data_IF_627970148942
#
_entry.id   IF_627970148942
#
_cell.length_a   1.000
_cell.length_b   1.000
_cell.length_c   1.000
_cell.angle_alpha   90.00
_cell.angle_beta   90.00
_cell.angle_gamma   90.00
#
_symmetry.space_group_name_H-M   'P 1'
#
loop_
_entity.id
_entity.type
_entity.pdbx_description
1 polymer ?
#
# COMPACT_ATOMS: atom_id res chain seq x y z
N UNK A 1 -3.26 5.86 29.22
CA UNK A 1 -3.24 6.56 28.37
C UNK A 1 -2.04 6.91 27.67
N UNK A 2 -1.63 7.52 26.96
CA UNK A 2 -0.09 8.60 26.98
C UNK A 2 -0.61 9.67 26.23
N UNK A 3 -0.56 10.87 26.61
CA UNK A 3 -1.12 12.42 26.23
C UNK A 3 0.43 12.49 25.47
N UNK A 4 0.33 12.50 24.45
CA UNK A 4 1.15 12.63 22.71
C UNK A 4 1.08 14.25 22.63
N UNK A 5 0.16 15.29 23.00
CA UNK A 5 0.31 16.78 22.85
C UNK A 5 1.72 17.02 22.69
N UNK A 6 2.15 17.30 24.13
CA UNK A 6 3.09 18.04 23.98
C UNK A 6 4.17 17.45 22.69
N UNK A 7 4.71 16.15 22.95
CA UNK A 7 5.61 15.73 21.26
C UNK A 7 5.03 16.50 20.32
N UNK A 8 3.90 16.26 20.04
CA UNK A 8 2.78 16.92 18.69
C UNK A 8 3.52 18.86 18.25
N UNK A 9 2.98 19.14 19.47
CA UNK A 9 3.42 20.61 19.33
C UNK A 9 4.63 21.02 19.49
N UNK A 10 5.75 20.05 19.85
CA UNK A 10 7.26 19.97 20.04
C UNK A 10 7.70 19.89 18.68
N UNK A 11 7.24 18.99 17.45
CA UNK A 11 7.15 18.39 16.09
C UNK A 11 6.93 19.71 15.40
N UNK A 12 5.65 20.21 15.85
CA UNK A 12 5.31 21.35 14.88
C UNK A 12 6.45 22.49 14.96
N UNK A 13 6.68 23.05 16.19
CA UNK A 13 7.73 23.77 16.58
C UNK A 13 8.47 23.53 15.54
N UNK A 14 9.66 22.83 15.82
CA UNK A 14 10.99 21.97 15.14
C UNK A 14 10.27 22.27 13.68
N UNK A 15 9.46 21.68 13.00
CA UNK A 15 9.60 21.64 11.91
C UNK A 15 9.01 22.83 11.10
N UNK A 16 8.82 24.13 11.71
CA UNK A 16 8.58 25.51 11.77
C UNK A 16 10.18 26.20 11.59
N UNK A 17 10.91 26.24 12.40
CA UNK A 17 12.32 26.16 12.62
C UNK A 17 13.19 25.83 11.58
N UNK A 18 13.40 24.23 11.26
CA UNK A 18 14.08 23.95 10.46
C UNK A 18 13.26 24.73 8.81
N UNK A 19 12.03 24.83 8.49
CA UNK A 19 11.67 25.65 7.79
C UNK A 19 12.16 27.03 7.29
N UNK A 20 12.22 27.57 8.23
CA UNK A 20 12.67 29.10 8.48
C UNK A 20 14.50 28.74 8.32
N UNK A 21 15.11 28.11 8.74
CA UNK A 21 16.86 27.74 8.49
C UNK A 21 16.93 27.65 7.18
N UNK A 22 15.84 26.67 6.19
CA UNK A 22 16.19 26.80 4.63
C UNK A 22 15.78 27.53 3.78
N UNK A 23 15.38 28.74 4.18
CA UNK A 23 14.82 29.90 3.81
C UNK A 23 13.28 29.89 2.98
N UNK A 24 12.47 29.22 4.12
CA UNK A 24 11.27 28.73 4.00
C UNK A 24 10.19 29.21 5.03
N UNK A 25 8.73 29.74 4.46
CA UNK A 25 7.99 30.86 5.52
C UNK A 25 7.26 30.10 6.88
N UNK A 26 7.63 28.89 6.47
CA UNK A 26 6.18 27.74 7.30
C UNK A 26 7.17 25.97 6.27
N UNK A 27 6.54 25.18 7.54
CA UNK A 27 6.98 23.80 7.04
C UNK A 27 6.44 23.30 5.61
N UNK A 28 4.84 23.86 5.87
CA UNK A 28 4.13 23.68 4.50
C UNK A 28 5.09 23.76 2.73
N UNK A 29 5.35 25.34 2.94
CA UNK A 29 5.48 25.66 1.88
C UNK A 29 7.57 24.41 1.62
N UNK A 30 7.76 24.44 2.56
CA UNK A 30 8.90 23.77 2.24
C UNK A 30 8.21 22.27 1.87
N UNK A 31 7.83 21.88 2.33
CA UNK A 31 7.37 20.34 2.24
C UNK A 31 6.79 20.29 0.68
N UNK A 32 6.33 21.48 0.32
CA UNK A 32 5.99 21.49 -1.18
C UNK A 32 7.04 21.94 -2.63
N UNK A 33 8.15 22.31 -1.74
CA UNK A 33 9.66 22.52 -2.83
C UNK A 33 9.67 21.49 -3.71
N UNK A 34 9.45 20.06 -3.60
CA UNK A 34 9.46 19.21 -4.73
C UNK A 34 8.46 18.80 -4.56
N UNK A 35 6.96 18.83 -4.89
CA UNK A 35 6.08 18.40 -5.08
C UNK A 35 5.57 19.26 -6.44
N UNK A 36 4.19 18.32 -6.76
CA UNK A 36 3.38 19.29 -8.09
C UNK A 36 3.15 20.47 -7.75
N UNK A 37 2.52 20.34 -6.45
CA UNK A 37 1.53 21.76 -6.07
C UNK A 37 2.56 22.89 -5.27
N UNK A 38 1.81 24.18 -6.26
CA UNK A 38 2.99 25.47 -6.23
C UNK A 38 3.11 26.16 -4.85
N UNK A 39 1.68 25.82 -4.15
CA UNK A 39 1.50 26.60 -2.80
C UNK A 39 0.92 25.92 -1.99
N UNK A 40 0.73 26.03 -1.05
CA UNK A 40 -0.04 26.04 0.36
C UNK A 40 -1.75 26.19 0.24
N UNK A 41 -1.79 27.09 -0.99
CA UNK A 41 -2.73 27.09 -1.50
C UNK A 41 -3.91 26.95 -2.29
N UNK A 42 -3.15 26.34 -3.26
CA UNK A 42 -3.26 25.50 -4.23
C UNK A 42 -3.67 24.03 -3.60
N UNK A 43 -3.27 23.57 -2.30
CA UNK A 43 -3.72 22.46 -1.70
C UNK A 43 -4.94 22.49 -1.32
N UNK A 44 -5.08 23.60 -0.07
CA UNK A 44 -6.51 23.96 0.60
C UNK A 44 -7.76 24.44 -0.45
N UNK A 45 -7.44 24.82 -1.71
CA UNK A 45 -8.55 25.32 -2.80
C UNK A 45 -8.56 24.01 -3.34
N UNK A 46 -8.24 22.84 -3.40
CA UNK A 46 -8.27 21.25 -3.95
C UNK A 46 -9.31 20.91 -2.69
N UNK A 47 -8.60 20.53 -1.89
CA UNK A 47 -9.37 20.21 -0.72
C UNK A 47 -10.43 20.81 -0.55
N UNK A 48 -11.02 22.04 -0.33
CA UNK A 48 -12.15 22.48 -0.33
C UNK A 48 -13.09 22.02 -1.53
N UNK A 49 -12.96 22.27 -2.40
CA UNK A 49 -13.64 22.08 -3.74
C UNK A 49 -14.23 20.35 -3.54
N UNK A 50 -13.07 19.60 -2.88
CA UNK A 50 -13.25 18.18 -2.81
C UNK A 50 -14.45 18.44 -1.56
N UNK A 51 -14.32 18.78 -0.57
CA UNK A 51 -15.30 18.63 0.81
C UNK A 51 -16.52 19.29 0.18
N UNK A 52 -16.51 20.39 -0.84
CA UNK A 52 -17.75 21.08 -1.00
C UNK A 52 -18.71 19.52 -2.16
N UNK A 53 -17.64 19.24 -2.98
CA UNK A 53 -18.36 18.06 -3.29
C UNK A 53 -18.94 16.59 -2.86
N UNK A 54 -18.06 16.16 -1.96
CA UNK A 54 -18.15 15.14 -1.19
C UNK A 54 -19.50 15.57 0.21
N UNK A 55 -19.47 16.48 0.71
CA UNK A 55 -20.33 16.73 2.15
C UNK A 55 -21.76 16.30 1.75
N UNK A 56 -22.44 16.53 0.25
CA UNK A 56 -23.77 16.69 0.26
C UNK A 56 -24.29 14.92 0.31
N UNK A 57 -23.44 14.19 -0.08
CA UNK A 57 -23.41 12.83 -0.44
C UNK A 57 -23.11 12.03 0.91
N UNK A 58 -21.85 12.57 1.60
CA UNK A 58 -21.52 11.67 2.84
C UNK A 58 -22.53 12.55 4.29
N UNK A 59 -23.27 13.37 4.04
CA UNK A 59 -24.54 13.87 4.86
C UNK A 59 -25.75 13.18 4.53
N UNK A 60 -26.30 12.74 3.65
CA UNK A 60 -27.01 11.47 2.75
C UNK A 60 -26.72 9.82 3.73
N UNK A 61 -25.62 9.88 3.07
CA UNK A 61 -25.33 8.42 3.58
C UNK A 61 -25.31 8.28 5.29
N UNK A 62 -24.62 9.28 5.97
CA UNK A 62 -24.82 9.39 7.58
C UNK A 62 -26.39 9.56 8.03
N UNK A 63 -27.18 10.04 7.05
CA UNK A 63 -28.73 10.16 7.93
C UNK A 63 -29.38 8.90 7.24
N UNK A 64 -29.08 8.24 6.36
CA UNK A 64 -29.10 6.62 5.54
C UNK A 64 -28.84 5.66 6.52
N UNK A 65 -27.61 6.31 7.47
CA UNK A 65 -27.03 4.93 8.39
C UNK A 65 -27.62 5.02 10.31
N UNK A 66 -27.70 6.63 10.10
CA UNK A 66 -28.83 6.93 11.40
C UNK A 66 -30.29 6.34 11.50
N UNK A 67 -30.97 6.47 10.82
CA UNK A 67 -32.16 6.18 10.32
C UNK A 67 -32.08 4.41 10.55
N UNK A 68 -31.29 3.85 10.29
CA UNK A 68 -31.24 2.10 10.15
C UNK A 68 -30.96 2.13 11.22
N UNK A 69 -30.29 2.76 11.64
CA UNK A 69 -29.86 2.71 13.06
C UNK A 69 -30.80 3.15 14.12
N UNK A 70 -32.03 4.12 13.87
CA UNK A 70 -32.92 4.85 14.92
C UNK A 70 -32.43 4.79 15.92
N UNK A 71 -31.32 5.65 15.53
CA UNK A 71 -30.74 6.36 16.73
C UNK A 71 -29.87 7.34 16.11
N UNK A 72 -29.36 8.59 16.65
CA UNK A 72 -28.11 9.31 16.37
C UNK A 72 -26.55 8.44 15.94
N UNK A 73 -25.36 8.70 15.43
CA UNK A 73 -24.03 7.82 15.75
C UNK A 73 -23.02 8.98 16.07
N UNK A 74 -22.55 8.11 16.85
CA UNK A 74 -21.25 8.84 16.81
C UNK A 74 -20.31 8.19 16.33
N UNK A 75 -19.14 8.84 16.02
CA UNK A 75 -18.02 8.25 14.79
C UNK A 75 -17.54 7.17 15.01
N UNK A 76 -17.48 6.52 16.50
CA UNK A 76 -16.71 4.97 16.10
C UNK A 76 -18.29 3.94 15.92
N UNK A 77 -19.76 4.21 15.60
CA UNK A 77 -20.62 3.39 15.30
C UNK A 77 -21.06 3.26 13.84
N UNK A 78 -20.52 4.49 13.31
CA UNK A 78 -20.73 4.36 12.07
C UNK A 78 -19.97 2.85 10.82
N UNK A 79 -19.32 2.59 11.54
CA UNK A 79 -18.22 1.16 10.64
C UNK A 79 -19.17 0.36 10.72
N UNK A 80 -19.72 -0.36 12.22
CA UNK A 80 -20.14 -0.79 12.67
C UNK A 80 -21.81 -0.87 12.03
N UNK A 81 -22.76 -0.05 11.79
CA UNK A 81 -23.84 0.28 11.00
C UNK A 81 -24.07 0.49 9.43
N UNK A 82 -22.74 0.63 9.17
CA UNK A 82 -22.36 0.71 8.02
C UNK A 82 -22.43 -0.75 7.28
N UNK A 83 -21.69 -2.00 8.02
CA UNK A 83 -21.22 -3.39 8.08
C UNK A 83 -22.77 -3.78 8.04
N UNK A 84 -23.21 -3.40 9.06
CA UNK A 84 -24.84 -4.24 8.83
C UNK A 84 -25.82 -3.93 8.12
N UNK A 85 -25.88 -2.74 7.35
CA UNK A 85 -26.51 -2.30 6.67
C UNK A 85 -26.17 -2.86 5.14
N UNK A 86 -24.87 -3.21 4.66
CA UNK A 86 -24.33 -3.10 3.54
C UNK A 86 -24.78 -4.71 3.64
N UNK A 87 -24.66 -5.61 5.08
CA UNK A 87 -25.15 -7.41 5.07
C UNK A 87 -26.59 -7.54 4.53
N UNK A 88 -27.57 -6.15 5.16
CA UNK A 88 -29.19 -6.25 5.06
C UNK A 88 -29.42 -6.03 3.71
N UNK A 89 -28.57 -5.01 2.89
CA UNK A 89 -28.90 -4.82 1.46
C UNK A 89 -28.54 -5.54 0.58
N UNK A 90 -27.32 -6.27 0.66
CA UNK A 90 -26.64 -6.95 -0.47
C UNK A 90 -26.42 -8.53 0.06
N UNK A 91 -26.73 -8.89 1.11
CA UNK A 91 -26.55 -10.35 1.56
C UNK A 91 -25.20 -10.48 1.59
N UNK A 92 -24.23 -9.54 1.40
CA UNK A 92 -22.54 -10.06 1.25
C UNK A 92 -21.90 -9.31 2.72
N UNK A 93 -20.71 -10.21 3.39
CA UNK A 93 -19.73 -9.47 4.26
C UNK A 93 -18.46 -9.81 3.82
N UNK A 94 -17.52 -9.25 3.76
CA UNK A 94 -15.95 -9.59 4.07
C UNK A 94 -15.51 -11.09 4.56
N UNK A 95 -16.34 -11.30 5.46
CA UNK A 95 -16.80 -12.73 6.10
C UNK A 95 -16.94 -13.98 5.05
N UNK A 96 -17.91 -13.36 4.51
CA UNK A 96 -18.31 -14.40 3.57
C UNK A 96 -17.72 -14.59 2.17
N UNK A 97 -16.84 -13.93 1.81
CA UNK A 97 -16.17 -13.68 0.84
C UNK A 97 -14.95 -14.86 1.03
N UNK A 98 -14.17 -14.27 2.15
CA UNK A 98 -12.89 -15.37 2.51
C UNK A 98 -12.55 -16.78 1.42
N UNK A 99 -13.67 -17.48 2.02
CA UNK A 99 -13.71 -18.78 1.24
C UNK A 99 -13.05 -19.17 -0.32
N UNK A 100 -13.50 -17.84 -1.09
CA UNK A 100 -12.95 -17.43 -2.42
C UNK A 100 -11.54 -16.99 -2.53
N UNK A 101 -10.88 -16.51 -1.91
CA UNK A 101 -9.95 -15.98 -1.72
C UNK A 101 -8.91 -16.44 -0.86
N UNK A 102 -8.64 -18.07 -0.81
CA UNK A 102 -7.15 -18.48 -0.48
C UNK A 102 -6.04 -18.19 -0.33
N UNK A 103 -4.98 -17.23 0.37
CA UNK A 103 -3.56 -16.78 -0.45
C UNK A 103 -3.09 -17.55 -1.46
N UNK A 104 -2.68 -18.71 -1.53
CA UNK A 104 -1.90 -19.43 -2.72
C UNK A 104 -2.85 -19.16 -3.62
N UNK A 105 -4.26 -19.40 -4.24
CA UNK A 105 -5.04 -18.70 -5.10
C UNK A 105 -4.85 -17.51 -5.49
N UNK A 106 -5.14 -16.60 -4.88
CA UNK A 106 -4.91 -15.27 -5.01
C UNK A 106 -3.29 -14.59 -5.23
N UNK A 107 -2.43 -15.18 -4.92
CA UNK A 107 -1.24 -15.58 -5.71
C UNK A 107 -0.97 -15.47 -6.90
N UNK A 108 -1.50 -17.27 -7.30
CA UNK A 108 -1.61 -17.61 -8.40
C UNK A 108 -2.29 -16.15 -9.43
N UNK A 109 -2.84 -15.94 -9.19
CA UNK A 109 -4.57 -14.85 -9.48
C UNK A 109 -3.41 -13.69 -10.31
N UNK A 110 -2.52 -13.15 -9.11
CA UNK A 110 -1.86 -11.76 -9.19
C UNK A 110 -0.37 -12.33 -10.41
N UNK A 111 -0.09 -13.62 -9.54
CA UNK A 111 1.13 -13.67 -10.73
C UNK A 111 0.97 -13.98 -12.52
N UNK A 112 -0.57 -14.67 -12.65
CA UNK A 112 -1.23 -14.83 -13.86
C UNK A 112 -1.12 -13.30 -14.71
N UNK A 113 -1.88 -12.53 -14.19
CA UNK A 113 -1.94 -11.19 -14.39
C UNK A 113 -0.93 -10.20 -14.96
N UNK A 114 0.23 -10.32 -13.96
CA UNK A 114 1.62 -10.27 -14.15
C UNK A 114 2.23 -10.53 -15.34
N UNK A 115 2.30 -11.98 -15.58
CA UNK A 115 2.51 -12.45 -16.47
C UNK A 115 1.80 -11.72 -18.11
N UNK A 116 0.85 -11.71 -18.14
CA UNK A 116 -0.12 -11.15 -18.95
C UNK A 116 0.41 -9.53 -19.29
N UNK A 117 0.09 -9.03 -18.34
CA UNK A 117 0.57 -7.87 -18.66
C UNK A 117 2.41 -6.77 -18.93
N UNK A 118 3.14 -7.86 -18.52
CA UNK A 118 4.41 -7.60 -18.18
C UNK A 118 5.91 -8.72 -19.00
N UNK A 119 4.73 -9.99 -19.46
CA UNK A 119 5.64 -10.87 -20.09
C UNK A 119 6.55 -11.52 -18.90
N UNK A 120 6.42 -11.51 -17.90
CA UNK A 120 7.20 -12.25 -17.21
C UNK A 120 6.98 -13.30 -16.28
N UNK A 121 7.02 -14.52 -15.39
CA UNK A 121 7.29 -15.33 -14.73
C UNK A 121 7.97 -15.09 -13.50
N UNK A 122 6.68 -15.68 -12.83
CA UNK A 122 7.27 -15.31 -11.48
C UNK A 122 7.23 -16.84 -10.50
N UNK A 123 8.38 -17.53 -10.32
CA UNK A 123 8.92 -18.44 -9.84
C UNK A 123 9.13 -19.08 -8.50
N UNK A 124 8.92 -19.38 -7.28
CA UNK A 124 9.44 -19.46 -5.97
C UNK A 124 10.87 -20.05 -6.34
N UNK A 125 11.72 -19.58 -5.11
CA UNK A 125 13.28 -20.03 -5.12
C UNK A 125 13.62 -20.26 -3.33
N UNK A 126 13.66 -21.62 -3.53
CA UNK A 126 14.06 -22.36 -2.42
C UNK A 126 15.33 -22.17 -1.86
N UNK A 127 15.32 -21.96 0.11
CA UNK A 127 17.22 -22.10 -0.21
C UNK A 127 17.63 -20.82 0.34
N UNK A 128 16.86 -19.81 0.11
CA UNK A 128 17.22 -18.52 0.12
C UNK A 128 17.45 -18.15 1.62
N UNK A 129 17.95 -17.33 2.61
CA UNK A 129 18.16 -16.67 4.03
C UNK A 129 16.48 -16.02 4.03
N UNK A 130 15.85 -16.49 4.85
CA UNK A 130 14.80 -15.83 5.58
C UNK A 130 14.51 -15.73 6.84
N UNK A 131 14.29 -14.46 7.64
CA UNK A 131 14.24 -13.89 8.96
C UNK A 131 13.01 -14.70 9.78
N UNK A 132 11.57 -15.17 9.22
CA UNK A 132 10.90 -16.25 9.14
C UNK A 132 10.70 -17.09 8.71
N UNK A 133 10.12 -18.49 8.93
CA UNK A 133 9.25 -19.79 8.34
C UNK A 133 8.21 -18.87 7.24
N UNK A 134 7.11 -18.19 7.42
CA UNK A 134 6.53 -17.96 6.53
C UNK A 134 7.00 -16.95 5.83
N UNK A 135 7.90 -16.58 5.56
CA UNK A 135 8.82 -15.71 4.11
C UNK A 135 9.12 -16.35 3.21
N UNK A 136 8.56 -15.84 2.17
CA UNK A 136 8.87 -16.97 0.55
C UNK A 136 9.84 -15.42 -0.11
N UNK A 137 10.71 -16.60 -0.85
CA UNK A 137 11.17 -15.91 -1.99
C UNK A 137 10.99 -16.59 -3.52
N UNK A 138 11.04 -15.32 -4.46
CA UNK A 138 10.50 -14.94 -5.68
C UNK A 138 11.81 -14.87 -6.48
N UNK A 139 11.77 -15.16 -7.47
CA UNK A 139 12.40 -14.51 -8.89
C UNK A 139 11.55 -13.90 -9.88
N UNK A 140 11.56 -13.18 -10.61
CA UNK A 140 10.62 -12.72 -11.49
C UNK A 140 11.90 -12.72 -13.06
N UNK A 141 10.97 -13.55 -13.37
CA UNK A 141 12.23 -14.09 -15.21
C UNK A 141 11.10 -13.79 -16.20
N UNK A 142 12.23 -12.98 -16.73
CA UNK A 142 12.05 -12.35 -18.24
C UNK A 142 12.43 -13.10 -19.26
N UNK A 143 12.07 -14.28 -20.13
CA UNK A 143 12.59 -15.50 -20.88
C UNK A 143 12.66 -16.17 -19.76
N UNK A 144 14.46 -16.32 -20.48
CA UNK A 144 15.16 -17.09 -19.22
C UNK A 144 15.92 -16.92 -18.34
N UNK A 145 15.82 -15.49 -18.07
CA UNK A 145 16.97 -14.61 -17.12
C UNK A 145 16.15 -14.33 -16.13
N UNK A 146 17.10 -13.91 -14.77
CA UNK A 146 16.45 -13.40 -13.70
C UNK A 146 16.32 -12.05 -13.94
N UNK A 147 15.41 -11.03 -13.82
CA UNK A 147 15.19 -9.87 -13.92
C UNK A 147 15.43 -9.03 -12.40
N UNK A 148 14.86 -9.78 -11.35
CA UNK A 148 14.91 -9.36 -10.36
C UNK A 148 14.28 -9.94 -8.80
N UNK A 149 14.15 -9.94 -7.83
CA UNK A 149 13.86 -11.18 -6.81
C UNK A 149 12.88 -10.49 -5.56
N UNK A 150 12.13 -11.06 -5.05
CA UNK A 150 11.74 -10.32 -4.05
C UNK A 150 11.07 -11.47 -2.85
N UNK A 151 11.06 -10.76 -1.52
CA UNK A 151 10.57 -11.30 -0.16
C UNK A 151 9.27 -10.97 -0.24
N UNK A 152 8.38 -11.83 0.23
CA UNK A 152 6.88 -12.02 0.05
C UNK A 152 6.61 -12.38 2.13
N UNK A 153 6.35 -11.43 2.90
CA UNK A 153 6.36 -11.28 4.07
C UNK A 153 4.38 -11.37 4.30
N UNK A 154 3.75 -12.22 4.33
CA UNK A 154 2.11 -12.15 4.40
C UNK A 154 1.73 -12.14 5.24
N UNK A 155 2.33 -12.75 6.73
CA UNK A 155 1.67 -12.78 7.69
C UNK A 155 1.68 -11.87 9.19
N UNK A 156 0.63 -11.30 9.91
CA UNK A 156 0.80 -10.87 11.15
C UNK A 156 1.40 -11.71 11.99
N UNK A 157 2.20 -10.83 12.95
CA UNK A 157 2.56 -11.54 14.06
C UNK A 157 3.64 -10.70 15.15
N UNK A 158 3.83 -11.22 16.40
CA UNK A 158 4.40 -10.53 17.53
C UNK A 158 5.26 -9.69 17.15
N UNK A 159 5.79 -8.23 17.34
CA UNK A 159 6.65 -7.41 17.25
C UNK A 159 7.01 -7.30 15.48
N UNK A 160 6.06 -7.94 14.97
CA UNK A 160 6.08 -7.31 13.34
C UNK A 160 5.26 -5.79 12.77
N UNK A 161 5.64 -4.72 12.84
CA UNK A 161 4.72 -3.91 12.57
C UNK A 161 3.95 -3.58 11.72
N UNK A 162 2.76 -2.75 12.34
CA UNK A 162 1.46 -3.22 11.32
C UNK A 162 1.24 -2.20 9.97
N UNK A 163 0.61 -2.35 9.19
CA UNK A 163 0.14 -2.18 7.56
C UNK A 163 0.82 -3.19 6.85
N UNK A 164 0.78 -2.70 5.35
CA UNK A 164 1.36 -3.37 4.94
C UNK A 164 2.40 -2.17 4.03
N UNK A 165 3.55 -2.51 2.97
CA UNK A 165 4.28 -1.75 2.56
C UNK A 165 5.15 -2.55 1.59
N UNK A 166 5.71 -1.93 0.83
CA UNK A 166 7.14 -2.03 -0.04
C UNK A 166 8.33 -1.72 0.65
N UNK A 167 9.52 -2.04 0.67
CA UNK A 167 10.67 -1.16 0.53
C UNK A 167 12.07 -2.11 -0.41
N UNK A 168 12.32 -1.33 -0.70
CA UNK A 168 13.90 -1.69 -1.26
C UNK A 168 14.62 -2.17 -0.70
N UNK A 169 15.13 -3.77 -0.92
CA UNK A 169 16.47 -4.72 -0.57
C UNK A 169 17.59 -4.40 -0.80
N UNK A 170 17.48 -4.44 -2.39
CA UNK A 170 18.54 -3.75 -3.47
C UNK A 170 17.85 -3.38 -4.48
N UNK A 171 18.56 -1.78 -4.96
CA UNK A 171 18.36 -1.08 -5.83
C UNK A 171 19.19 -1.72 -7.34
N UNK A 172 18.67 -2.04 -8.49
CA UNK A 172 19.29 -2.15 -9.61
C UNK A 172 20.25 -1.06 -9.97
N UNK A 173 22.03 -1.45 -10.03
CA UNK A 173 22.80 -0.65 -10.70
C UNK A 173 24.10 -1.66 -11.29
N UNK A 174 24.48 -0.98 -12.18
CA UNK A 174 26.04 -1.20 -12.82
C UNK A 174 26.61 -0.73 -12.30
N UNK A 175 27.95 -1.03 -11.59
CA UNK A 175 29.19 -0.46 -11.23
C UNK A 175 30.68 -1.66 -11.53
N UNK A 176 30.89 -1.13 -11.74
CA UNK A 176 32.49 -1.69 -12.39
C UNK A 176 32.41 -2.98 -13.62
N UNK A 177 31.58 -2.48 -14.16
CA UNK A 177 30.44 -3.43 -15.72
C UNK A 177 29.88 -4.57 -15.10
N UNK A 178 29.69 -4.69 -14.13
CA UNK A 178 28.51 -6.36 -13.16
C UNK A 178 27.10 -5.54 -13.05
N UNK A 179 26.21 -6.06 -13.67
CA UNK A 179 24.83 -5.76 -13.13
C UNK A 179 24.67 -6.34 -11.80
N UNK A 180 24.09 -5.89 -10.71
CA UNK A 180 23.48 -6.24 -9.92
C UNK A 180 21.31 -5.47 -9.97
N UNK A 181 20.81 -6.83 -9.63
CA UNK A 181 19.90 -7.24 -10.34
C UNK A 181 18.85 -6.60 -8.71
N UNK A 182 17.35 -5.98 -8.93
CA UNK A 182 16.92 -5.41 -7.79
C UNK A 182 16.05 -6.54 -6.93
N UNK A 183 16.02 -6.05 -6.06
CA UNK A 183 15.20 -7.56 -4.66
C UNK A 183 14.70 -6.16 -3.98
N UNK A 184 13.18 -6.49 -4.05
CA UNK A 184 12.28 -5.82 -2.89
C UNK A 184 12.01 -6.83 -1.57
N UNK A 185 11.09 -5.76 -0.60
CA UNK A 185 10.56 -6.79 0.00
C UNK A 185 9.06 -5.96 0.10
N UNK A 186 8.15 -7.06 0.01
CA UNK A 186 7.21 -6.61 0.18
C UNK A 186 6.33 -7.82 1.42
N UNK A 187 5.73 -6.12 2.11
CA UNK A 187 4.92 -6.95 3.67
C UNK A 187 3.75 -6.60 3.47
N UNK A 188 3.05 -7.92 4.06
CA UNK A 188 1.80 -7.32 4.56
C UNK A 188 1.00 -8.04 6.38
N UNK A 189 0.32 -8.05 6.57
CA UNK A 189 0.00 -8.28 7.87
C UNK A 189 -1.61 -8.62 8.15
N UNK A 190 -1.63 -9.84 6.53
CA UNK A 190 -2.70 -10.80 6.77
C UNK A 190 -3.06 -11.63 8.24
N UNK A 191 -4.13 -12.26 8.40
CA UNK A 191 -4.36 -13.43 9.33
C UNK A 191 -3.79 -14.65 8.72
N UNK A 192 -2.82 -15.13 10.15
CA UNK A 192 -2.05 -16.44 9.69
C UNK A 192 -2.90 -17.46 9.19
N UNK A 193 -2.85 -18.29 8.64
CA UNK A 193 -3.39 -19.97 8.40
C UNK A 193 -4.06 -20.18 9.78
N UNK A 194 -4.95 -21.33 9.62
CA UNK A 194 -5.34 -21.72 10.76
C UNK A 194 -4.65 -23.26 10.40
N UNK A 195 -4.97 -23.76 11.70
CA UNK A 195 -4.49 -25.28 11.51
C UNK A 195 -5.14 -25.78 10.64
N UNK A 196 -4.68 -26.70 9.58
CA UNK A 196 -5.10 -27.39 8.52
C UNK A 196 -5.74 -26.32 7.33
N UNK A 197 -5.58 -25.39 7.62
CA UNK A 197 -6.17 -24.51 6.24
C UNK A 197 -5.14 -23.67 5.89
N UNK A 198 -5.26 -22.76 4.63
CA UNK A 198 -4.84 -22.02 4.06
C UNK A 198 -5.31 -20.63 4.63
N UNK A 199 -4.33 -19.74 4.42
CA UNK A 199 -4.51 -18.35 5.04
C UNK A 199 -5.58 -18.23 3.74
N UNK A 200 -7.38 -17.61 4.42
CA UNK A 200 -8.34 -16.91 4.11
C UNK A 200 -8.44 -15.29 4.20
N UNK A 201 -8.07 -14.36 3.01
CA UNK A 201 -8.23 -13.06 2.93
C UNK A 201 -9.47 -12.53 2.67
N UNK A 202 -9.74 -11.26 3.07
CA UNK A 202 -10.67 -10.86 2.89
C UNK A 202 -10.39 -9.87 1.19
N UNK A 203 -11.03 -9.22 0.75
CA UNK A 203 -11.10 -9.03 -0.57
C UNK A 203 -10.18 -7.14 -0.63
N UNK A 204 -10.24 -6.79 0.81
CA UNK A 204 -9.11 -5.72 1.05
C UNK A 204 -8.04 -6.11 1.26
N UNK A 205 -7.98 -7.29 2.00
CA UNK A 205 -6.56 -7.62 1.74
C UNK A 205 -5.80 -8.09 0.50
N UNK A 206 -6.75 -8.54 -0.70
CA UNK A 206 -6.64 -8.59 -1.59
C UNK A 206 -5.96 -7.51 -2.17
N UNK A 207 -6.85 -6.27 -2.19
CA UNK A 207 -6.42 -5.37 -2.55
C UNK A 207 -4.99 -4.63 -2.34
N UNK A 208 -5.09 -4.59 -1.07
CA UNK A 208 -3.68 -4.41 -0.75
C UNK A 208 -2.66 -5.35 -1.02
N UNK A 209 -2.71 -6.35 -1.36
CA UNK A 209 -2.04 -7.28 -1.89
C UNK A 209 -1.03 -7.47 -3.26
N UNK A 210 -2.33 -6.37 -3.92
CA UNK A 210 -2.36 -5.83 -5.29
C UNK A 210 -1.54 -4.56 -5.61
N UNK A 211 -1.87 -3.64 -4.79
CA UNK A 211 -1.30 -2.04 -4.28
C UNK A 211 0.22 -2.63 -4.17
N UNK A 212 0.87 -3.61 -3.33
CA UNK A 212 2.01 -3.18 -2.33
C UNK A 212 2.82 -4.01 -4.04
N UNK A 213 1.90 -5.03 -4.44
CA UNK A 213 2.77 -5.08 -5.56
C UNK A 213 2.99 -4.78 -6.67
N UNK A 214 1.97 -3.54 -6.93
CA UNK A 214 2.08 -2.27 -7.69
C UNK A 214 3.89 -1.85 -7.76
N UNK A 215 3.73 -1.70 -6.31
CA UNK A 215 5.11 -0.75 -5.79
C UNK A 215 6.43 -1.65 -6.29
N UNK A 216 6.20 -3.25 -6.01
CA UNK A 216 7.21 -4.17 -5.95
C UNK A 216 7.71 -4.12 -7.45
N UNK A 217 6.51 -4.07 -8.35
CA UNK A 217 6.88 -3.94 -9.92
C UNK A 217 7.87 -2.99 -10.32
N UNK A 218 6.98 -1.96 -9.55
CA UNK A 218 7.81 -0.64 -10.04
C UNK A 218 9.07 -0.41 -9.75
N UNK A 219 9.83 -0.90 -8.89
CA UNK A 219 11.14 -1.53 -8.29
C UNK A 219 11.80 -2.43 -9.35
N UNK A 220 10.79 -3.69 -9.33
CA UNK A 220 11.50 -4.84 -9.87
C UNK A 220 11.67 -4.72 -11.47
N UNK A 221 10.86 -4.19 -12.03
CA UNK A 221 10.72 -4.40 -13.60
C UNK A 221 11.45 -2.43 -14.31
N UNK A 222 12.26 -2.45 -13.41
CA UNK A 222 13.10 -0.83 -13.75
C UNK A 222 14.45 -1.62 -14.52
N UNK A 223 15.14 -0.97 -15.71
CA UNK A 223 15.64 -0.98 -16.45
C UNK A 223 17.09 0.33 -16.02
N UNK A 224 16.66 1.11 -15.59
CA UNK A 224 17.78 1.94 -14.88
C UNK A 224 18.66 1.63 -14.01
N UNK A 225 19.78 1.90 -14.37
CA UNK A 225 21.15 1.28 -13.55
C UNK A 225 21.91 2.70 -13.01
N UNK A 226 21.03 3.49 -12.16
CA UNK A 226 21.66 4.33 -11.92
C UNK A 226 20.85 4.06 -10.12
N UNK A 227 21.44 3.90 -9.29
CA UNK A 227 21.18 3.44 -7.93
C UNK A 227 20.00 4.40 -7.44
N UNK A 228 20.53 5.73 -7.86
CA UNK A 228 20.06 7.19 -7.14
C UNK A 228 18.38 7.58 -7.99
N UNK A 229 18.10 6.84 -8.93
CA UNK A 229 16.85 6.82 -10.29
C UNK A 229 16.06 5.51 -10.50
N UNK A 230 16.87 4.19 -10.07
CA UNK A 230 16.38 2.94 -10.28
C UNK A 230 15.45 2.88 -9.29
N UNK A 231 13.94 2.05 -9.71
CA UNK A 231 12.99 1.87 -9.52
C UNK A 231 12.24 2.29 -8.86
N UNK A 232 12.22 2.21 -7.47
CA UNK A 232 11.40 3.29 -6.17
C UNK A 232 12.39 4.26 -6.29
N UNK A 233 13.19 4.64 -6.36
CA UNK A 233 14.45 5.91 -5.96
C UNK A 233 14.18 6.89 -7.22
N UNK A 234 14.48 8.10 -6.24
CA UNK A 234 14.18 9.06 -7.56
C UNK A 234 12.81 9.76 -7.36
N UNK A 235 11.66 8.98 -7.22
CA UNK A 235 10.03 8.75 -7.80
C UNK A 235 9.97 10.27 -7.13
N UNK A 236 9.09 11.16 -8.06
CA UNK A 236 8.24 12.23 -6.66
C UNK A 236 7.49 11.71 -6.37
N UNK A 237 7.25 11.80 -5.35
CA UNK A 237 6.24 11.97 -3.67
C UNK A 237 4.69 11.55 -4.46
N UNK A 238 4.54 13.18 -5.25
CA UNK A 238 3.43 13.08 -6.25
C UNK A 238 2.69 11.55 -7.13
N UNK A 239 3.91 11.15 -7.35
CA UNK A 239 3.68 9.52 -8.99
C UNK A 239 4.13 8.47 -7.95
N UNK A 240 3.96 8.35 -6.71
CA UNK A 240 5.23 7.32 -5.90
C UNK A 240 3.49 6.14 -6.33
N UNK A 241 2.84 6.41 -6.10
CA UNK A 241 1.24 5.61 -5.86
C UNK A 241 0.65 5.03 -6.95
N UNK A 242 1.42 5.84 -8.40
CA UNK A 242 0.63 5.12 -9.35
C UNK A 242 0.65 3.81 -9.81
N UNK A 243 1.93 3.19 -9.41
CA UNK A 243 1.68 1.91 -10.54
C UNK A 243 1.18 1.15 -8.76
N UNK A 244 1.06 1.26 -7.75
CA UNK A 244 -0.01 0.28 -6.70
C UNK A 244 -1.37 0.70 -7.24
N UNK A 245 -1.49 1.96 -7.51
CA UNK A 245 -3.40 2.29 -7.55
C UNK A 245 -3.42 1.68 -8.97
N UNK A 246 -2.76 1.43 -9.38
CA UNK A 246 -3.02 0.82 -11.68
C UNK A 246 -3.32 -1.18 -11.04
N UNK A 247 -2.54 -1.43 -10.29
CA UNK A 247 -2.71 -2.57 -9.81
C UNK A 247 -4.08 -3.22 -9.17
N UNK A 248 -4.47 -2.12 -8.28
CA UNK A 248 -5.47 -2.52 -7.30
C UNK A 248 -6.72 -2.73 -8.27
N UNK A 249 -6.75 -1.93 -9.91
CA UNK A 249 -8.03 -2.64 -10.89
C UNK A 249 -8.27 -3.96 -10.96
N UNK A 250 -6.83 -4.71 -11.05
CA UNK A 250 -6.98 -6.13 -11.22
C UNK A 250 -7.38 -6.77 -10.10
N UNK A 251 -7.82 -6.18 -8.88
CA UNK A 251 -8.38 -7.31 -7.41
C UNK A 251 -10.04 -6.85 -7.92
N UNK A 252 -10.31 -6.35 -8.89
CA UNK A 252 -12.32 -5.84 -8.97
C UNK A 252 -12.33 -6.86 -10.37
N UNK A 253 -11.71 -7.54 -11.02
CA UNK A 253 -11.67 -8.37 -11.99
C UNK A 253 -11.97 -10.01 -12.14
#
# INVERSE_FOLDING_TARGET
RYDNTPVMQAITALRHEQANLVGFRNYAEYALATRMAKSPQDVLEFLHAMVKAARPYAQAELAELEQFANRKLAAWDVGYFAEKLQRERYAVSQEALRPYFPLPRVLAGLFGVIGRLFGVEIIERQGVAVWHPDVRFFDIHQHANVIGSFYLDPYARTNKRSGAWMDDCVGRHALGGELTLPVAYLVCNFLPPATDQPALLTHDDVVTLFHEFGHGLHHLLTRVSYPSIAGINGVSWDAVELPSHFMENFAWH
#
